data_IF_469834675223
#
_entry.id   IF_469834675223
#
_cell.length_a   1.000
_cell.length_b   1.000
_cell.length_c   1.000
_cell.angle_alpha   90.00
_cell.angle_beta   90.00
_cell.angle_gamma   90.00
#
_symmetry.space_group_name_H-M   'P 1'
#
loop_
_entity.id
_entity.type
_entity.pdbx_description
1 polymer ?
#
# COMPACT_ATOMS: atom_id res chain seq x y z
N UNK A 1 -10.72 -83.37 -146.74
CA UNK A 1 -9.96 -83.79 -145.25
C UNK A 1 -10.16 -82.23 -144.96
N UNK A 2 -10.98 -82.10 -144.16
CA UNK A 2 -10.33 -81.01 -143.16
C UNK A 2 -9.37 -80.33 -142.41
N UNK A 3 -8.72 -79.71 -142.26
CA UNK A 3 -7.44 -79.67 -141.03
C UNK A 3 -7.88 -79.60 -139.54
N UNK A 4 -8.18 -80.70 -138.68
CA UNK A 4 -8.31 -80.24 -137.08
C UNK A 4 -7.66 -78.74 -136.66
N UNK A 5 -8.36 -77.88 -135.76
CA UNK A 5 -8.12 -77.06 -135.45
C UNK A 5 -7.70 -77.37 -133.78
N UNK A 6 -6.33 -77.36 -133.65
CA UNK A 6 -6.03 -77.44 -132.36
C UNK A 6 -6.32 -76.90 -130.63
N UNK A 7 -6.40 -75.28 -131.30
CA UNK A 7 -6.40 -74.22 -131.16
C UNK A 7 -6.61 -72.52 -131.01
N UNK A 8 -7.65 -71.83 -131.33
CA UNK A 8 -7.34 -70.59 -131.77
C UNK A 8 -7.74 -70.07 -130.67
N UNK A 9 -7.23 -67.96 -130.35
CA UNK A 9 -7.80 -67.33 -129.27
C UNK A 9 -7.65 -66.02 -130.19
N UNK A 10 -8.70 -65.51 -129.85
CA UNK A 10 -8.77 -63.80 -130.43
C UNK A 10 -9.30 -62.96 -128.86
N UNK A 11 -8.70 -61.50 -128.76
CA UNK A 11 -9.11 -60.49 -128.25
C UNK A 11 -9.02 -59.00 -128.65
N UNK A 12 -10.18 -58.65 -128.14
CA UNK A 12 -10.54 -56.97 -128.71
C UNK A 12 -10.82 -56.59 -127.63
N UNK A 13 -11.31 -54.92 -127.77
CA UNK A 13 -11.97 -54.35 -127.03
C UNK A 13 -13.02 -54.13 -127.70
N UNK A 14 -13.86 -53.63 -126.91
CA UNK A 14 -15.65 -53.93 -127.08
C UNK A 14 -16.24 -52.80 -126.25
N UNK A 15 -17.06 -52.01 -126.32
CA UNK A 15 -17.67 -50.72 -125.66
C UNK A 15 -17.99 -51.31 -124.20
N UNK A 16 -18.38 -50.60 -122.94
CA UNK A 16 -18.35 -50.87 -122.12
C UNK A 16 -20.44 -50.74 -121.97
N UNK A 17 -20.78 -50.11 -123.07
CA UNK A 17 -22.01 -50.22 -122.98
C UNK A 17 -22.99 -51.27 -123.43
N UNK A 18 -21.78 -51.92 -124.36
CA UNK A 18 -22.52 -53.15 -125.05
C UNK A 18 -22.00 -54.24 -124.12
N UNK A 19 -20.30 -54.53 -123.42
CA UNK A 19 -19.90 -55.72 -122.54
C UNK A 19 -20.95 -55.32 -120.83
N UNK A 20 -21.36 -55.23 -121.14
CA UNK A 20 -22.56 -55.51 -119.68
C UNK A 20 -22.52 -57.17 -118.94
N UNK A 21 -23.31 -57.18 -118.07
CA UNK A 21 -22.73 -58.61 -117.29
C UNK A 21 -24.46 -59.25 -118.11
N UNK A 22 -25.38 -58.35 -118.11
CA UNK A 22 -26.73 -58.67 -119.11
C UNK A 22 -26.76 -58.94 -120.40
N UNK A 23 -26.38 -58.47 -121.36
CA UNK A 23 -25.56 -58.96 -122.46
C UNK A 23 -24.68 -59.76 -122.69
N UNK A 24 -24.16 -60.27 -121.84
CA UNK A 24 -23.13 -61.78 -121.95
C UNK A 24 -24.06 -62.75 -120.92
N UNK A 25 -25.17 -62.35 -120.35
CA UNK A 25 -26.24 -63.94 -120.49
C UNK A 25 -27.25 -63.51 -121.57
N UNK A 26 -27.17 -63.06 -121.98
CA UNK A 26 -28.25 -62.80 -123.24
C UNK A 26 -27.48 -63.66 -124.04
N UNK A 27 -26.17 -63.73 -124.43
CA UNK A 27 -24.86 -64.56 -125.20
C UNK A 27 -25.00 -65.65 -125.09
N UNK A 28 -25.11 -66.02 -123.65
CA UNK A 28 -24.92 -67.61 -123.15
C UNK A 28 -26.35 -68.09 -123.58
N UNK A 29 -27.42 -67.45 -123.63
CA UNK A 29 -28.68 -68.22 -124.17
C UNK A 29 -28.71 -68.19 -125.82
N UNK A 30 -28.05 -67.86 -126.40
CA UNK A 30 -27.89 -67.43 -127.81
C UNK A 30 -27.23 -68.83 -128.12
N UNK A 31 -26.11 -68.75 -127.54
CA UNK A 31 -24.85 -70.06 -127.88
C UNK A 31 -25.64 -71.18 -127.07
N UNK A 32 -26.86 -71.56 -125.80
CA UNK A 32 -27.90 -73.07 -125.87
C UNK A 32 -28.56 -72.67 -127.02
N UNK A 33 -29.48 -72.04 -127.74
CA UNK A 33 -30.12 -72.06 -128.70
C UNK A 33 -29.13 -72.49 -130.55
N UNK A 34 -28.44 -72.09 -130.66
CA UNK A 34 -27.59 -72.54 -131.61
C UNK A 34 -27.42 -73.90 -131.94
N UNK A 35 -28.60 -74.49 -133.22
CA UNK A 35 -28.59 -75.43 -133.69
C UNK A 35 -27.41 -75.53 -134.56
N UNK A 36 -26.72 -75.31 -135.15
CA UNK A 36 -25.47 -75.80 -135.85
C UNK A 36 -24.07 -76.26 -135.53
N UNK A 37 -24.46 -76.66 -134.24
CA UNK A 37 -22.85 -77.18 -133.59
C UNK A 37 -23.56 -77.98 -132.22
N UNK A 38 -24.88 -78.31 -132.79
CA UNK A 38 -25.58 -79.21 -131.78
C UNK A 38 -25.45 -79.04 -130.31
N UNK A 39 -26.27 -80.16 -129.00
CA UNK A 39 -26.82 -79.47 -128.30
C UNK A 39 -25.01 -79.48 -127.22
N UNK A 40 -25.05 -78.07 -126.23
CA UNK A 40 -24.15 -77.93 -125.55
C UNK A 40 -23.98 -79.10 -124.20
N UNK A 41 -22.61 -79.61 -123.81
CA UNK A 41 -22.75 -80.39 -122.81
C UNK A 41 -22.12 -79.21 -121.54
N UNK A 42 -22.53 -79.43 -120.51
CA UNK A 42 -22.07 -78.02 -119.22
C UNK A 42 -21.33 -77.15 -119.42
N UNK A 43 -22.55 -76.46 -119.85
CA UNK A 43 -22.25 -74.72 -119.90
C UNK A 43 -22.45 -74.48 -118.56
N UNK A 44 -21.26 -73.47 -118.97
CA UNK A 44 -20.67 -72.73 -116.85
C UNK A 44 -20.32 -71.08 -117.34
N UNK A 45 -21.41 -70.34 -116.28
CA UNK A 45 -21.11 -69.11 -116.78
C UNK A 45 -20.33 -68.58 -115.31
N UNK A 46 -19.37 -67.50 -115.26
CA UNK A 46 -19.33 -67.28 -113.82
C UNK A 46 -19.00 -65.53 -113.85
N UNK A 47 -19.49 -65.30 -113.14
CA UNK A 47 -19.42 -63.35 -113.07
C UNK A 47 -18.34 -63.31 -111.47
N UNK A 48 -17.39 -62.37 -111.85
CA UNK A 48 -16.56 -62.13 -110.82
C UNK A 48 -16.45 -60.64 -110.40
N UNK A 49 -16.78 -60.04 -109.10
CA UNK A 49 -16.15 -59.16 -108.62
C UNK A 49 -17.02 -57.91 -108.35
N UNK A 50 -17.16 -56.58 -108.05
CA UNK A 50 -17.77 -55.39 -107.61
C UNK A 50 -17.70 -55.02 -106.81
N UNK A 51 -19.04 -53.76 -106.35
CA UNK A 51 -18.71 -53.25 -105.26
C UNK A 51 -18.81 -54.10 -103.59
N UNK A 52 -19.37 -55.29 -104.06
CA UNK A 52 -19.12 -56.66 -103.17
C UNK A 52 -18.63 -57.38 -104.10
N UNK A 53 -17.58 -58.19 -102.73
CA UNK A 53 -16.81 -59.54 -103.14
C UNK A 53 -18.02 -60.52 -103.67
N UNK A 54 -18.83 -60.05 -104.72
CA UNK A 54 -19.45 -61.36 -105.00
C UNK A 54 -19.17 -62.22 -106.46
N UNK A 55 -19.14 -63.48 -106.08
CA UNK A 55 -18.87 -64.31 -107.43
C UNK A 55 -20.25 -65.60 -107.65
N UNK A 56 -20.87 -64.96 -108.99
CA UNK A 56 -21.85 -66.12 -109.38
C UNK A 56 -20.97 -66.89 -110.03
N UNK A 57 -21.29 -68.51 -110.27
CA UNK A 57 -20.91 -69.40 -110.93
C UNK A 57 -22.15 -70.54 -111.08
N UNK A 58 -22.26 -71.09 -112.13
CA UNK A 58 -22.95 -72.34 -112.19
C UNK A 58 -23.62 -72.25 -113.39
N UNK A 59 -24.69 -73.03 -112.96
CA UNK A 59 -25.48 -73.57 -114.80
C UNK A 59 -26.14 -72.45 -115.14
N UNK A 60 -26.04 -71.81 -116.52
CA UNK A 60 -27.16 -70.87 -116.92
C UNK A 60 -28.30 -70.01 -116.39
N UNK A 61 -28.80 -71.52 -116.28
CA UNK A 61 -29.83 -71.65 -115.21
C UNK A 61 -30.11 -70.62 -113.98
N UNK A 62 -28.90 -71.32 -113.08
CA UNK A 62 -28.95 -70.67 -111.59
C UNK A 62 -28.22 -69.43 -111.76
N UNK A 63 -27.57 -69.55 -112.93
CA UNK A 63 -26.75 -67.97 -112.73
C UNK A 63 -27.69 -66.84 -113.02
N UNK A 64 -28.57 -66.74 -113.77
CA UNK A 64 -29.74 -65.87 -113.75
C UNK A 64 -30.64 -65.75 -113.26
N UNK A 65 -31.04 -66.93 -112.57
CA UNK A 65 -32.00 -66.56 -111.16
C UNK A 65 -31.25 -65.78 -109.85
N UNK A 66 -29.93 -66.14 -109.73
CA UNK A 66 -29.13 -65.41 -108.56
C UNK A 66 -28.69 -63.63 -109.43
N UNK A 67 -28.72 -64.04 -110.58
CA UNK A 67 -28.49 -62.61 -111.11
C UNK A 67 -29.54 -61.45 -110.88
N UNK A 68 -30.76 -62.13 -111.48
CA UNK A 68 -31.72 -60.90 -111.03
C UNK A 68 -31.90 -60.74 -109.63
N UNK A 69 -31.62 -61.34 -108.97
CA UNK A 69 -32.09 -60.98 -107.29
C UNK A 69 -31.30 -60.13 -106.80
N UNK A 70 -30.29 -59.66 -107.45
CA UNK A 70 -28.70 -58.31 -107.06
C UNK A 70 -29.32 -57.29 -107.12
N UNK A 71 -29.30 -56.71 -106.06
CA UNK A 71 -29.27 -54.88 -106.30
C UNK A 71 -28.41 -54.11 -107.01
N UNK A 72 -27.23 -54.88 -106.58
CA UNK A 72 -25.87 -54.29 -107.43
C UNK A 72 -25.62 -55.27 -108.68
N UNK A 73 -25.71 -55.07 -109.99
CA UNK A 73 -25.18 -55.56 -111.05
C UNK A 73 -23.93 -55.54 -111.47
N UNK A 74 -23.35 -54.82 -111.22
CA UNK A 74 -22.05 -54.36 -111.82
C UNK A 74 -20.90 -55.15 -110.83
N UNK A 75 -20.70 -56.14 -111.67
CA UNK A 75 -19.24 -57.31 -112.04
C UNK A 75 -18.20 -56.41 -112.78
N UNK A 76 -16.63 -57.14 -112.35
CA UNK A 76 -15.76 -56.53 -113.20
C UNK A 76 -15.29 -57.66 -114.27
N UNK A 77 -15.68 -58.49 -114.10
CA UNK A 77 -15.54 -59.65 -115.39
C UNK A 77 -16.74 -61.01 -115.08
N UNK A 78 -16.64 -61.18 -116.76
CA UNK A 78 -17.57 -62.11 -116.68
C UNK A 78 -17.03 -63.46 -117.66
N UNK A 79 -16.58 -65.11 -117.35
CA UNK A 79 -16.65 -66.16 -118.29
C UNK A 79 -17.81 -66.73 -118.25
N UNK A 80 -17.97 -67.52 -120.09
CA UNK A 80 -19.05 -68.19 -120.18
C UNK A 80 -17.63 -69.41 -120.83
N UNK A 81 -18.08 -71.16 -120.81
CA UNK A 81 -17.47 -71.91 -120.98
C UNK A 81 -18.45 -73.16 -121.86
N UNK A 82 -18.05 -73.86 -122.99
CA UNK A 82 -19.41 -74.58 -123.22
C UNK A 82 -18.96 -75.27 -123.99
N UNK A 83 -19.23 -76.75 -124.33
CA UNK A 83 -18.31 -77.74 -125.28
C UNK A 83 -19.28 -78.45 -126.22
N UNK A 84 -19.11 -78.57 -127.22
CA UNK A 84 -19.94 -79.00 -128.39
C UNK A 84 -19.31 -80.34 -128.56
N UNK A 85 -20.40 -81.29 -128.08
CA UNK A 85 -19.52 -82.90 -128.68
C UNK A 85 -19.90 -83.66 -129.87
N UNK A 86 -20.82 -82.55 -130.64
CA UNK A 86 -21.28 -83.25 -132.35
C UNK A 86 -20.29 -82.82 -133.16
N UNK A 87 -19.24 -81.66 -132.79
CA UNK A 87 -18.23 -81.49 -133.60
C UNK A 87 -16.76 -81.35 -133.02
N UNK A 88 -16.52 -82.83 -132.57
CA UNK A 88 -15.45 -83.18 -132.38
C UNK A 88 -14.60 -82.60 -130.55
N UNK A 89 -15.78 -82.32 -130.16
CA UNK A 89 -15.62 -81.63 -128.84
C UNK A 89 -14.98 -80.18 -128.53
N UNK A 90 -15.52 -79.49 -129.89
CA UNK A 90 -15.42 -78.25 -129.15
C UNK A 90 -15.43 -77.68 -128.55
N UNK A 91 -14.54 -77.14 -127.51
CA UNK A 91 -14.40 -76.35 -126.64
C UNK A 91 -14.79 -74.69 -126.80
N UNK A 92 -15.24 -73.88 -126.38
CA UNK A 92 -15.56 -72.30 -126.16
C UNK A 92 -15.25 -72.23 -124.62
N UNK A 93 -14.45 -70.65 -124.88
CA UNK A 93 -14.06 -69.84 -123.50
C UNK A 93 -14.17 -68.20 -124.07
N UNK A 94 -15.02 -67.61 -123.30
CA UNK A 94 -15.23 -66.82 -123.69
C UNK A 94 -14.89 -65.77 -122.26
N UNK A 95 -14.14 -65.14 -122.61
CA UNK A 95 -14.06 -64.36 -120.87
C UNK A 95 -14.22 -62.70 -121.24
N UNK A 96 -14.87 -61.85 -120.64
CA UNK A 96 -14.82 -60.69 -120.83
C UNK A 96 -14.61 -59.40 -119.62
N UNK A 97 -13.74 -58.98 -119.38
CA UNK A 97 -13.56 -57.36 -118.31
C UNK A 97 -14.22 -56.70 -118.53
N UNK A 98 -15.59 -56.47 -118.25
CA UNK A 98 -16.78 -55.58 -118.13
C UNK A 98 -15.73 -54.40 -117.91
N UNK A 99 -15.16 -54.03 -116.79
CA UNK A 99 -14.50 -52.24 -116.35
C UNK A 99 -13.49 -51.84 -117.05
N UNK A 100 -12.87 -52.78 -118.17
CA UNK A 100 -11.64 -52.32 -119.05
C UNK A 100 -12.52 -52.65 -120.38
N UNK A 101 -13.56 -53.51 -121.10
CA UNK A 101 -14.10 -53.66 -122.51
C UNK A 101 -13.46 -54.64 -122.71
N UNK A 102 -12.78 -54.90 -122.19
CA UNK A 102 -11.49 -56.62 -123.17
C UNK A 102 -12.58 -57.96 -123.33
N UNK A 103 -12.47 -58.07 -124.00
CA UNK A 103 -13.63 -59.88 -124.98
C UNK A 103 -11.91 -60.33 -125.00
N UNK A 104 -11.82 -62.03 -124.41
CA UNK A 104 -11.14 -62.52 -125.05
C UNK A 104 -11.92 -64.17 -125.40
N UNK A 105 -11.45 -64.61 -126.63
CA UNK A 105 -12.31 -65.81 -126.96
C UNK A 105 -10.86 -66.69 -127.24
N UNK A 106 -11.24 -68.15 -126.54
CA UNK A 106 -10.53 -68.90 -127.30
C UNK A 106 -11.01 -70.09 -126.89
N UNK A 107 -11.00 -70.80 -128.39
CA UNK A 107 -11.64 -72.11 -128.85
C UNK A 107 -10.81 -73.40 -129.13
N UNK A 108 -11.40 -74.73 -128.91
CA UNK A 108 -10.17 -75.97 -128.40
C UNK A 108 -11.04 -76.97 -129.35
N UNK A 109 -9.76 -77.54 -130.27
CA UNK A 109 -10.50 -78.97 -130.89
C UNK A 109 -11.81 -78.46 -131.72
N UNK A 110 -11.94 -78.95 -133.14
CA UNK A 110 -12.81 -79.05 -134.19
C UNK A 110 -12.57 -78.43 -135.40
N UNK A 111 -13.39 -78.02 -136.58
CA UNK A 111 -13.30 -78.06 -137.64
C UNK A 111 -13.24 -76.36 -137.68
N UNK A 112 -12.14 -75.93 -138.67
CA UNK A 112 -11.65 -74.24 -139.11
C UNK A 112 -13.10 -73.59 -139.43
N UNK A 113 -13.85 -74.35 -140.35
CA UNK A 113 -15.49 -73.65 -140.45
C UNK A 113 -15.81 -73.66 -139.57
N UNK A 114 -16.19 -74.60 -138.23
CA UNK A 114 -17.04 -74.02 -137.15
C UNK A 114 -16.61 -73.24 -136.15
N UNK A 115 -14.77 -72.97 -136.44
CA UNK A 115 -14.38 -72.05 -135.64
C UNK A 115 -14.81 -70.66 -136.09
N UNK A 116 -14.49 -70.25 -137.16
CA UNK A 116 -14.91 -69.25 -137.78
C UNK A 116 -16.00 -68.67 -137.77
N UNK A 117 -17.14 -69.64 -137.62
CA UNK A 117 -18.48 -69.06 -137.78
C UNK A 117 -18.87 -68.91 -136.16
N UNK A 118 -17.86 -69.68 -135.28
CA UNK A 118 -18.20 -69.42 -133.91
C UNK A 118 -17.49 -68.11 -133.11
N UNK A 119 -16.41 -67.56 -134.00
CA UNK A 119 -15.83 -66.17 -133.81
C UNK A 119 -16.57 -65.21 -134.43
N UNK A 120 -17.39 -65.31 -135.55
CA UNK A 120 -17.74 -64.48 -136.58
C UNK A 120 -19.63 -64.06 -135.32
N UNK A 121 -19.46 -64.83 -134.97
CA UNK A 121 -21.02 -65.12 -134.07
C UNK A 121 -20.65 -64.32 -132.34
N UNK A 122 -19.43 -64.43 -132.02
CA UNK A 122 -19.17 -63.63 -130.99
C UNK A 122 -18.67 -62.51 -131.07
N UNK A 123 -17.82 -61.96 -132.40
CA UNK A 123 -17.48 -60.37 -132.71
C UNK A 123 -19.25 -59.86 -133.31
N UNK A 124 -20.18 -60.77 -133.46
CA UNK A 124 -21.20 -59.72 -133.67
C UNK A 124 -21.99 -59.30 -132.67
N UNK A 125 -21.83 -60.41 -131.34
CA UNK A 125 -22.62 -60.01 -130.16
C UNK A 125 -21.60 -59.18 -129.52
N UNK A 126 -20.41 -58.85 -129.80
CA UNK A 126 -19.31 -58.02 -129.03
C UNK A 126 -18.73 -57.41 -130.22
N UNK A 127 -19.16 -56.54 -130.63
CA UNK A 127 -18.44 -55.65 -131.46
C UNK A 127 -16.98 -54.76 -130.88
N UNK A 128 -16.19 -54.93 -132.14
CA UNK A 128 -14.74 -54.23 -131.87
C UNK A 128 -15.23 -52.87 -131.56
N UNK A 129 -14.81 -52.17 -130.18
CA UNK A 129 -14.71 -50.58 -130.63
C UNK A 129 -13.38 -50.21 -131.61
N UNK A 130 -13.45 -48.79 -131.87
CA UNK A 130 -12.68 -48.24 -132.26
C UNK A 130 -12.28 -47.15 -131.32
N UNK A 131 -11.10 -46.31 -131.09
CA UNK A 131 -11.18 -45.66 -129.78
C UNK A 131 -11.73 -44.28 -129.44
N UNK A 132 -11.30 -43.74 -128.35
CA UNK A 132 -12.42 -42.37 -127.75
C UNK A 132 -11.88 -41.46 -128.80
N UNK A 133 -13.18 -40.56 -129.22
CA UNK A 133 -13.15 -39.78 -129.59
C UNK A 133 -12.47 -38.27 -129.41
N UNK A 134 -12.17 -37.36 -130.05
CA UNK A 134 -11.25 -36.39 -129.24
C UNK A 134 -12.13 -35.44 -128.50
N UNK A 135 -13.43 -35.14 -128.64
CA UNK A 135 -14.05 -34.72 -128.00
C UNK A 135 -14.29 -35.04 -126.37
N UNK A 136 -14.27 -36.42 -126.29
CA UNK A 136 -14.39 -36.96 -124.49
C UNK A 136 -13.00 -36.83 -123.93
N UNK A 137 -11.97 -36.60 -124.63
CA UNK A 137 -10.75 -36.39 -124.25
C UNK A 137 -11.45 -35.02 -123.53
N UNK A 138 -11.31 -34.25 -124.33
CA UNK A 138 -11.31 -32.42 -124.05
C UNK A 138 -12.41 -32.30 -122.95
N UNK A 139 -13.25 -33.33 -122.81
CA UNK A 139 -14.31 -32.74 -121.54
C UNK A 139 -13.65 -33.49 -120.36
N UNK A 140 -12.72 -34.84 -120.80
CA UNK A 140 -12.33 -35.39 -119.17
C UNK A 140 -11.30 -34.34 -118.72
N UNK A 141 -10.27 -33.86 -119.94
CA UNK A 141 -9.53 -32.79 -119.14
C UNK A 141 -9.98 -31.93 -118.52
N UNK A 142 -11.10 -30.92 -119.12
CA UNK A 142 -11.75 -29.77 -118.22
C UNK A 142 -12.34 -30.62 -116.95
N UNK A 143 -12.78 -32.19 -116.89
CA UNK A 143 -13.16 -32.29 -115.31
C UNK A 143 -12.11 -32.53 -114.40
N UNK A 144 -11.10 -33.10 -115.09
CA UNK A 144 -9.32 -33.31 -114.19
C UNK A 144 -9.54 -31.67 -113.87
N UNK A 145 -9.35 -31.01 -114.72
CA UNK A 145 -9.06 -29.21 -114.47
C UNK A 145 -9.55 -28.75 -112.93
N UNK A 146 -11.39 -29.07 -113.42
CA UNK A 146 -11.76 -28.19 -112.36
C UNK A 146 -11.73 -29.25 -110.82
N UNK A 147 -11.43 -30.53 -110.85
CA UNK A 147 -11.13 -31.19 -109.86
C UNK A 147 -9.49 -31.07 -109.00
N UNK A 148 -8.83 -30.29 -109.77
CA UNK A 148 -7.30 -30.41 -109.32
C UNK A 148 -7.61 -28.70 -108.67
N UNK A 149 -8.40 -27.56 -109.35
CA UNK A 149 -9.10 -26.90 -108.57
C UNK A 149 -9.74 -26.82 -107.42
N UNK A 150 -10.58 -27.53 -107.27
CA UNK A 150 -11.15 -27.87 -106.28
C UNK A 150 -10.50 -28.54 -104.89
N UNK A 151 -9.29 -29.48 -104.95
CA UNK A 151 -8.63 -30.02 -104.59
C UNK A 151 -7.79 -29.07 -103.80
N UNK A 152 -6.77 -27.86 -104.57
CA UNK A 152 -6.21 -27.07 -104.21
C UNK A 152 -7.24 -26.13 -103.41
N UNK A 153 -8.35 -25.82 -103.30
CA UNK A 153 -9.04 -25.29 -102.38
C UNK A 153 -9.01 -26.02 -101.16
N UNK A 154 -9.25 -27.02 -101.34
CA UNK A 154 -9.19 -28.17 -99.93
C UNK A 154 -8.11 -28.07 -99.30
N UNK A 155 -6.97 -28.11 -99.80
CA UNK A 155 -6.14 -27.66 -99.26
C UNK A 155 -5.70 -26.59 -99.03
N UNK A 156 -5.71 -25.23 -99.05
CA UNK A 156 -5.52 -23.98 -98.97
C UNK A 156 -6.62 -23.92 -97.58
N UNK A 157 -7.70 -24.56 -97.37
CA UNK A 157 -9.12 -24.43 -96.57
C UNK A 157 -8.10 -25.33 -95.14
N UNK A 158 -7.51 -26.48 -95.56
CA UNK A 158 -7.29 -27.01 -94.29
C UNK A 158 -6.16 -26.49 -93.88
N UNK A 159 -4.80 -26.32 -94.54
CA UNK A 159 -3.91 -24.98 -93.80
C UNK A 159 -4.55 -24.11 -93.04
N UNK A 160 -5.45 -22.93 -93.55
CA UNK A 160 -6.04 -22.30 -92.56
C UNK A 160 -6.75 -23.06 -91.67
N UNK A 161 -7.77 -23.67 -91.83
CA UNK A 161 -7.97 -24.50 -90.32
C UNK A 161 -7.40 -25.23 -89.38
N UNK A 162 -5.93 -25.70 -90.01
CA UNK A 162 -4.44 -26.00 -89.04
C UNK A 162 -4.25 -24.41 -88.63
N UNK A 163 -3.89 -23.64 -89.02
CA UNK A 163 -3.51 -22.63 -88.79
C UNK A 163 -4.29 -22.17 -87.48
N UNK A 164 -5.34 -22.27 -87.26
CA UNK A 164 -6.93 -21.87 -86.82
C UNK A 164 -6.85 -22.61 -85.46
N UNK A 165 -6.42 -23.92 -85.73
CA UNK A 165 -6.35 -24.88 -84.42
C UNK A 165 -5.29 -24.56 -83.50
N UNK A 166 -4.03 -24.35 -84.15
CA UNK A 166 -2.69 -24.07 -83.36
C UNK A 166 -3.30 -22.55 -82.91
N UNK A 167 -3.57 -21.80 -83.21
CA UNK A 167 -4.09 -20.45 -82.51
C UNK A 167 -4.91 -20.75 -81.15
N UNK A 168 -6.07 -21.71 -81.11
CA UNK A 168 -7.22 -22.16 -80.29
C UNK A 168 -6.24 -22.59 -79.32
N UNK A 169 -5.38 -23.90 -79.95
CA UNK A 169 -4.48 -24.34 -78.56
C UNK A 169 -3.66 -23.36 -78.02
N UNK A 170 -3.20 -22.48 -78.81
CA UNK A 170 -2.69 -21.39 -77.49
C UNK A 170 -3.44 -20.72 -76.84
N UNK A 171 -4.42 -20.33 -77.55
CA UNK A 171 -5.76 -19.29 -76.71
C UNK A 171 -6.13 -19.89 -75.22
N UNK A 172 -6.42 -21.66 -75.43
CA UNK A 172 -6.97 -22.25 -74.53
C UNK A 172 -5.70 -22.49 -73.56
N UNK A 173 -4.02 -23.05 -73.69
CA UNK A 173 -2.76 -22.34 -72.76
C UNK A 173 -3.11 -21.27 -72.12
N UNK A 174 -2.91 -19.89 -72.91
CA UNK A 174 -3.46 -18.82 -71.89
C UNK A 174 -4.76 -19.14 -71.07
N UNK A 175 -5.35 -19.07 -71.54
CA UNK A 175 -6.44 -18.95 -70.78
C UNK A 175 -6.45 -20.20 -69.31
N UNK A 176 -5.83 -20.79 -69.28
CA UNK A 176 -5.59 -21.82 -68.31
C UNK A 176 -4.39 -21.05 -67.57
N UNK A 177 -3.85 -20.91 -67.67
CA UNK A 177 -2.04 -19.79 -67.42
C UNK A 177 -3.02 -18.50 -66.63
N UNK A 178 -3.97 -18.13 -67.13
CA UNK A 178 -4.70 -17.25 -66.38
C UNK A 178 -5.64 -17.33 -65.13
N UNK A 179 -5.93 -18.48 -66.04
CA UNK A 179 -7.20 -19.08 -64.47
C UNK A 179 -6.26 -19.82 -63.43
N UNK A 180 -5.19 -20.06 -63.73
CA UNK A 180 -3.91 -20.72 -62.27
C UNK A 180 -3.19 -19.46 -62.10
N UNK A 181 -3.24 -18.09 -62.35
CA UNK A 181 -2.65 -16.96 -61.61
C UNK A 181 -3.88 -16.33 -60.88
N UNK A 182 -5.18 -16.46 -61.70
CA UNK A 182 -6.51 -16.11 -61.14
C UNK A 182 -6.63 -17.14 -59.20
N UNK A 183 -6.25 -18.25 -59.62
CA UNK A 183 -6.67 -19.24 -58.11
C UNK A 183 -5.45 -19.04 -57.34
N UNK A 184 -4.40 -18.81 -57.79
CA UNK A 184 -3.69 -18.15 -56.54
C UNK A 184 -3.50 -16.83 -56.33
N UNK A 185 -4.03 -15.68 -56.67
CA UNK A 185 -4.24 -14.74 -56.34
C UNK A 185 -5.31 -14.56 -55.19
N UNK A 186 -6.46 -15.59 -55.48
CA UNK A 186 -7.73 -15.60 -54.58
C UNK A 186 -7.17 -16.38 -53.69
N UNK A 187 -6.35 -17.37 -53.69
CA UNK A 187 -5.61 -17.98 -52.22
C UNK A 187 -5.02 -16.66 -51.32
N UNK A 188 -3.73 -16.22 -52.40
CA UNK A 188 -3.69 -15.58 -51.16
C UNK A 188 -4.10 -13.60 -50.54
N UNK A 189 -4.67 -13.59 -51.72
CA UNK A 189 -6.23 -12.55 -51.04
C UNK A 189 -6.83 -13.06 -49.77
N UNK A 190 -7.24 -14.45 -49.47
CA UNK A 190 -7.81 -14.78 -48.64
C UNK A 190 -7.12 -15.27 -47.53
N UNK A 191 -5.88 -15.33 -47.46
CA UNK A 191 -4.87 -15.64 -46.42
C UNK A 191 -4.55 -14.11 -46.09
N UNK A 192 -4.37 -13.05 -46.58
CA UNK A 192 -4.02 -11.66 -46.25
C UNK A 192 -5.48 -11.35 -45.30
N UNK A 193 -6.37 -11.27 -45.74
CA UNK A 193 -7.93 -11.50 -45.39
C UNK A 193 -8.22 -11.57 -43.79
N UNK A 194 -7.72 -12.94 -43.38
CA UNK A 194 -7.28 -13.79 -42.25
C UNK A 194 -6.58 -12.79 -41.45
N UNK A 195 -5.04 -12.44 -41.75
CA UNK A 195 -3.99 -11.38 -41.57
C UNK A 195 -4.68 -10.18 -40.93
N UNK A 196 -5.31 -9.55 -41.90
CA UNK A 196 -5.93 -8.45 -41.09
C UNK A 196 -7.58 -8.84 -40.36
N UNK A 197 -7.32 -9.53 -40.40
CA UNK A 197 -8.51 -9.84 -39.60
C UNK A 197 -7.88 -9.97 -38.09
N UNK A 198 -7.27 -10.68 -37.89
CA UNK A 198 -6.33 -11.01 -36.79
C UNK A 198 -5.74 -9.65 -36.11
N UNK A 199 -5.06 -9.12 -37.10
CA UNK A 199 -4.28 -7.93 -36.78
C UNK A 199 -5.61 -6.64 -36.16
N UNK A 200 -6.98 -6.70 -37.21
CA UNK A 200 -7.77 -6.06 -36.38
C UNK A 200 -8.19 -6.24 -34.97
N UNK A 201 -8.58 -7.44 -34.65
CA UNK A 201 -8.75 -8.47 -33.04
C UNK A 201 -7.85 -7.74 -32.23
N UNK A 202 -6.78 -8.07 -33.21
CA UNK A 202 -5.46 -7.35 -31.99
C UNK A 202 -5.16 -6.08 -31.60
N UNK A 203 -5.78 -5.01 -32.70
CA UNK A 203 -6.00 -3.71 -32.80
C UNK A 203 -7.26 -3.02 -31.74
N UNK A 204 -8.30 -4.23 -31.49
CA UNK A 204 -9.09 -3.64 -30.62
C UNK A 204 -8.91 -3.85 -29.18
N UNK A 205 -8.21 -5.28 -28.99
CA UNK A 205 -7.48 -5.27 -27.58
C UNK A 205 -6.75 -4.52 -27.38
N UNK A 206 -5.53 -4.12 -27.56
CA UNK A 206 -4.60 -3.17 -27.05
C UNK A 206 -5.44 -1.38 -27.01
N UNK A 207 -5.88 -1.09 -28.06
CA UNK A 207 -7.17 0.17 -27.89
C UNK A 207 -7.87 0.18 -26.50
N UNK A 208 -8.83 -1.21 -26.16
CA UNK A 208 -9.24 -1.92 -24.34
C UNK A 208 -7.87 -1.46 -23.04
N UNK A 209 -6.96 -2.00 -23.73
CA UNK A 209 -6.07 -2.05 -22.50
C UNK A 209 -5.51 -0.61 -22.44
N UNK A 210 -4.95 0.12 -23.93
CA UNK A 210 -4.27 1.75 -23.78
C UNK A 210 -5.65 2.85 -22.92
N UNK A 211 -6.93 2.45 -23.05
CA UNK A 211 -8.27 3.09 -22.05
C UNK A 211 -7.91 2.68 -20.65
N UNK A 212 -7.61 1.60 -20.39
CA UNK A 212 -7.98 1.01 -19.10
C UNK A 212 -6.21 1.92 -18.30
N UNK A 213 -5.21 1.29 -19.18
CA UNK A 213 -4.26 2.52 -18.35
C UNK A 213 -4.48 4.17 -18.13
N UNK A 214 -5.11 4.80 -19.52
CA UNK A 214 -5.50 5.95 -19.28
C UNK A 214 -6.24 6.37 -18.03
N UNK A 215 -7.29 5.12 -17.33
CA UNK A 215 -8.24 5.46 -16.10
C UNK A 215 -7.18 5.10 -14.83
N UNK A 216 -6.42 3.85 -15.43
CA UNK A 216 -5.64 4.01 -14.13
C UNK A 216 -4.42 5.63 -13.69
N UNK A 217 -4.17 6.13 -15.00
CA UNK A 217 -3.20 6.97 -14.84
C UNK A 217 -3.59 8.46 -14.15
N UNK A 218 -5.60 8.12 -14.45
CA UNK A 218 -5.92 9.39 -14.30
C UNK A 218 -6.42 9.16 -12.83
N UNK A 219 -6.29 7.94 -12.10
CA UNK A 219 -6.68 7.60 -10.21
C UNK A 219 -5.36 7.78 -10.15
N UNK A 220 -4.51 7.65 -10.70
CA UNK A 220 -2.99 7.99 -9.86
C UNK A 220 -2.74 9.61 -9.65
N UNK A 221 -3.13 10.30 -11.17
CA UNK A 221 -3.13 11.86 -10.78
C UNK A 221 -4.05 12.06 -9.84
N UNK A 222 -5.00 11.69 -9.91
CA UNK A 222 -5.99 12.41 -8.53
C UNK A 222 -5.47 11.93 -7.17
N UNK A 223 -5.40 11.22 -6.92
CA UNK A 223 -4.65 10.54 -5.93
C UNK A 223 -3.22 10.96 -5.23
N UNK A 224 -2.08 11.21 -6.33
CA UNK A 224 -1.20 12.15 -5.96
C UNK A 224 -1.34 13.60 -6.01
N UNK A 225 -2.75 13.99 -6.28
CA UNK A 225 -2.95 15.54 -6.09
C UNK A 225 -3.43 15.89 -4.83
N UNK A 226 -4.31 14.69 -4.43
CA UNK A 226 -4.56 14.79 -3.02
C UNK A 226 -3.66 14.75 -2.18
N UNK A 227 -2.74 13.88 -2.22
CA UNK A 227 -1.46 13.50 -1.08
C UNK A 227 -0.65 14.45 -1.32
N UNK A 228 -0.22 15.80 -2.57
CA UNK A 228 -0.09 17.04 -2.40
C UNK A 228 -0.82 18.28 -1.44
N UNK A 229 -2.16 18.31 -1.05
CA UNK A 229 -3.02 19.11 -0.40
C UNK A 229 -2.76 18.24 0.60
N UNK A 230 -2.69 17.38 0.96
CA UNK A 230 -2.54 16.91 2.67
C UNK A 230 -1.28 17.16 3.05
N UNK A 231 -0.01 16.72 2.09
CA UNK A 231 1.38 17.61 2.81
C UNK A 231 1.25 18.85 2.53
N UNK A 232 1.04 19.59 1.72
CA UNK A 232 0.05 21.44 2.30
C UNK A 232 -0.26 21.78 3.60
N UNK A 233 -1.51 20.86 4.01
CA UNK A 233 -2.04 20.97 5.42
C UNK A 233 -1.12 20.66 6.51
N UNK A 234 -0.46 19.43 6.27
CA UNK A 234 0.70 18.76 7.14
C UNK A 234 1.36 19.98 7.39
N UNK A 235 2.51 20.89 6.53
CA UNK A 235 3.24 21.84 6.78
C UNK A 235 2.73 23.11 7.30
N UNK A 236 1.43 23.62 6.68
CA UNK A 236 0.80 24.40 7.63
C UNK A 236 0.89 24.13 9.43
N UNK A 237 0.62 22.89 9.89
CA UNK A 237 0.15 22.52 10.83
C UNK A 237 1.45 22.45 10.92
N UNK A 238 2.34 21.91 10.91
CA UNK A 238 4.02 22.31 11.30
C UNK A 238 4.43 23.33 11.63
N UNK A 239 4.22 24.76 10.64
CA UNK A 239 4.92 26.47 10.97
C UNK A 239 3.92 26.52 11.99
N UNK A 240 2.31 26.35 12.30
CA UNK A 240 1.81 26.83 13.46
C UNK A 240 2.22 26.29 14.66
N UNK A 241 3.03 25.28 14.77
CA UNK A 241 2.63 24.56 16.25
C UNK A 241 4.27 25.20 16.38
N UNK A 242 5.47 25.38 15.55
CA UNK A 242 6.65 25.83 15.89
C UNK A 242 6.27 27.58 15.63
N UNK A 243 5.25 28.19 15.65
CA UNK A 243 4.87 29.58 16.15
C UNK A 243 4.37 29.26 17.77
N UNK A 244 3.52 28.50 17.91
CA UNK A 244 3.19 28.16 18.98
C UNK A 244 4.46 27.77 20.22
N UNK A 245 5.10 27.25 19.39
CA UNK A 245 6.67 26.58 20.53
C UNK A 245 7.50 28.11 21.13
N UNK A 246 7.58 28.53 19.67
CA UNK A 246 8.51 30.32 20.48
C UNK A 246 7.62 30.99 20.82
N UNK A 247 6.23 31.17 21.06
CA UNK A 247 5.58 31.89 21.52
C UNK A 247 5.90 31.46 23.11
N UNK A 248 5.34 30.11 23.70
CA UNK A 248 5.80 29.35 24.82
C UNK A 248 7.19 29.77 25.55
N UNK A 249 7.98 29.40 24.37
CA UNK A 249 9.49 29.46 25.20
C UNK A 249 9.57 31.33 25.27
N UNK A 250 9.12 32.20 24.67
CA UNK A 250 9.08 33.80 24.90
C UNK A 250 8.71 33.98 26.68
N UNK A 251 7.09 33.20 26.44
CA UNK A 251 6.63 33.21 27.97
C UNK A 251 7.34 33.25 29.14
N UNK A 252 7.94 31.52 28.84
CA UNK A 252 8.84 30.64 30.03
C UNK A 252 9.91 31.64 30.47
N UNK A 253 10.79 32.67 29.38
CA UNK A 253 12.01 33.36 29.55
C UNK A 253 11.28 34.40 30.30
N UNK A 254 10.39 35.58 30.20
CA UNK A 254 9.59 36.46 30.60
C UNK A 254 9.43 36.10 32.29
N UNK A 255 8.76 34.87 31.94
CA UNK A 255 8.01 34.33 33.31
C UNK A 255 9.71 34.04 34.47
N UNK A 256 10.81 33.43 33.53
CA UNK A 256 11.57 33.17 34.73
C UNK A 256 12.59 34.46 35.03
N UNK A 257 12.21 35.56 34.28
CA UNK A 257 12.51 36.50 34.26
C UNK A 257 11.66 37.80 35.07
N UNK A 258 10.81 37.29 35.60
CA UNK A 258 9.93 37.72 36.59
C UNK A 258 10.17 37.32 37.81
N UNK A 259 9.88 35.66 37.68
CA UNK A 259 10.39 35.06 38.81
C UNK A 259 11.60 35.32 39.84
N UNK A 260 13.14 35.31 39.01
CA UNK A 260 14.13 35.96 39.62
C UNK A 260 14.10 37.11 39.89
N UNK A 261 13.43 38.27 39.69
CA UNK A 261 13.38 39.97 40.03
C UNK A 261 12.51 39.57 40.85
N UNK A 262 11.66 39.17 41.40
CA UNK A 262 10.46 38.87 42.59
C UNK A 262 11.64 37.99 43.66
N UNK A 263 11.99 37.41 43.44
CA UNK A 263 12.81 36.40 44.57
C UNK A 263 13.33 37.67 44.95
N UNK A 264 14.58 37.74 44.14
CA UNK A 264 15.77 38.41 44.50
C UNK A 264 15.13 39.79 45.22
N UNK A 265 14.24 40.74 45.25
CA UNK A 265 12.95 41.86 45.81
C UNK A 265 12.99 41.12 47.00
N UNK A 266 12.54 40.07 47.35
CA UNK A 266 12.06 39.53 48.78
C UNK A 266 12.87 39.19 49.35
N UNK A 267 14.16 38.42 49.01
CA UNK A 267 15.43 38.24 50.04
C UNK A 267 15.85 39.32 50.25
N UNK A 268 16.11 40.66 49.20
CA UNK A 268 16.73 41.46 49.87
C UNK A 268 15.20 42.23 51.13
N UNK A 269 14.23 42.29 50.30
CA UNK A 269 13.38 43.11 51.78
C UNK A 269 13.38 42.02 52.85
N UNK A 270 13.40 40.39 53.06
CA UNK A 270 13.49 39.77 53.88
C UNK A 270 14.75 39.95 54.69
N UNK A 271 16.10 39.99 54.39
CA UNK A 271 16.99 40.31 54.58
C UNK A 271 17.04 41.81 55.46
N UNK A 272 16.55 43.21 54.60
CA UNK A 272 16.43 43.94 55.66
C UNK A 272 15.20 43.75 57.11
N UNK A 273 14.17 43.21 56.88
CA UNK A 273 13.79 42.73 58.08
C UNK A 273 13.79 41.88 59.29
N UNK A 274 15.04 40.96 58.63
CA UNK A 274 16.13 40.69 59.53
C UNK A 274 16.82 41.54 60.25
N UNK A 275 17.85 42.20 59.79
CA UNK A 275 18.60 43.20 60.30
C UNK A 275 17.74 44.27 61.23
N UNK A 276 16.79 44.86 61.26
CA UNK A 276 16.11 45.31 61.58
C UNK A 276 15.43 44.73 63.16
N UNK A 277 15.19 43.49 63.08
CA UNK A 277 14.73 42.69 63.99
C UNK A 277 16.12 42.89 65.09
N UNK A 278 17.12 42.14 64.29
CA UNK A 278 18.30 42.04 65.18
C UNK A 278 18.72 43.38 66.21
N UNK A 279 18.40 44.67 65.38
CA UNK A 279 18.89 46.10 65.79
C UNK A 279 17.72 46.19 66.94
N UNK A 280 16.14 46.10 66.81
CA UNK A 280 15.41 46.25 67.91
C UNK A 280 15.47 44.74 68.67
N UNK A 281 15.88 43.79 68.77
CA UNK A 281 15.89 42.80 69.94
C UNK A 281 17.30 43.43 70.81
N UNK A 282 18.67 43.83 70.08
CA UNK A 282 19.59 44.52 70.95
C UNK A 282 19.08 45.70 71.97
N UNK A 283 18.02 46.48 71.15
CA UNK A 283 18.04 48.06 71.72
C UNK A 283 16.82 47.26 72.83
N UNK A 284 15.93 46.51 72.65
CA UNK A 284 14.61 46.00 73.80
C UNK A 284 15.93 45.87 75.18
N UNK A 285 16.75 44.76 74.57
CA UNK A 285 17.08 44.12 75.77
C UNK A 285 18.24 45.32 76.45
N UNK A 286 18.44 46.29 76.00
CA UNK A 286 19.46 47.20 76.24
C UNK A 286 18.17 47.92 77.38
N UNK A 287 17.34 48.48 76.73
CA UNK A 287 16.40 48.72 77.09
C UNK A 287 15.52 48.44 78.90
N UNK A 288 15.21 46.88 78.85
CA UNK A 288 14.94 46.05 79.93
C UNK A 288 15.91 46.33 80.82
N UNK A 289 16.79 46.32 80.90
CA UNK A 289 18.26 46.07 81.81
C UNK A 289 18.18 47.28 82.46
N UNK A 290 18.09 48.41 81.81
CA UNK A 290 18.06 49.65 82.05
C UNK A 290 16.51 50.11 83.21
N UNK A 291 15.12 49.77 82.42
CA UNK A 291 14.21 49.71 83.11
C UNK A 291 14.26 48.54 84.38
N UNK A 292 14.70 47.68 84.74
CA UNK A 292 15.01 46.34 85.78
C UNK A 292 15.57 46.98 86.57
N UNK A 293 16.92 47.97 86.38
CA UNK A 293 17.69 48.36 87.43
C UNK A 293 17.19 50.04 87.96
N UNK A 294 16.36 50.70 87.39
CA UNK A 294 15.96 51.32 88.25
C UNK A 294 14.74 51.31 88.85
N UNK A 295 13.87 50.03 88.40
CA UNK A 295 12.61 50.13 89.02
C UNK A 295 13.12 49.49 89.85
N UNK A 296 13.92 48.56 90.04
CA UNK A 296 14.68 47.51 91.45
C UNK A 296 14.78 48.94 92.46
N UNK A 297 15.89 49.59 92.41
CA UNK A 297 16.03 50.56 93.17
C UNK A 297 15.11 51.75 93.34
N UNK A 298 14.00 51.71 92.96
CA UNK A 298 12.88 52.54 93.13
C UNK A 298 12.09 51.87 94.20
N UNK A 299 11.80 50.69 94.03
CA UNK A 299 11.50 49.60 95.12
C UNK A 299 11.40 49.35 96.39
N UNK A 300 13.34 49.39 96.55
CA UNK A 300 13.91 49.60 97.82
C UNK A 300 13.83 50.72 98.30
N UNK A 301 14.08 51.78 97.89
CA UNK A 301 14.26 53.04 98.33
C UNK A 301 12.91 53.45 99.23
N UNK A 302 12.00 52.96 98.09
CA UNK A 302 10.56 53.48 98.65
C UNK A 302 10.20 52.39 100.10
N UNK A 303 10.73 51.40 100.11
CA UNK A 303 10.28 50.33 101.33
C UNK A 303 11.30 50.77 102.49
N UNK A 304 12.54 51.53 102.00
CA UNK A 304 13.60 51.96 102.84
C UNK A 304 12.80 53.30 103.87
N UNK A 305 12.57 53.62 103.24
CA UNK A 305 11.71 55.56 104.23
C UNK A 305 10.25 54.92 104.61
N UNK A 306 9.55 54.11 104.14
CA UNK A 306 8.90 53.43 104.83
C UNK A 306 8.96 53.09 106.13
N UNK A 307 10.59 51.96 106.55
CA UNK A 307 10.70 51.79 107.99
C UNK A 307 11.53 52.58 108.41
N UNK A 308 12.07 53.66 107.70
CA UNK A 308 12.74 54.89 108.78
C UNK A 308 11.67 55.72 109.10
N UNK A 309 10.33 55.37 108.74
CA UNK A 309 9.25 56.04 109.25
C UNK A 309 8.95 55.29 110.37
N UNK A 310 8.50 54.07 110.27
CA UNK A 310 8.01 53.05 111.25
C UNK A 310 9.06 52.96 112.83
N UNK A 311 10.89 53.40 112.39
CA UNK A 311 11.36 53.32 113.38
C UNK A 311 10.81 54.81 114.69
N UNK A 312 10.95 55.62 113.30
CA UNK A 312 11.07 57.24 114.29
C UNK A 312 9.56 56.95 115.18
N UNK A 313 8.46 56.02 114.21
CA UNK A 313 7.22 56.12 115.35
C UNK A 313 7.32 55.14 116.78
N UNK A 314 8.03 53.97 116.39
CA UNK A 314 8.47 53.13 117.51
C UNK A 314 9.74 54.12 118.48
N UNK A 315 10.70 54.93 117.89
CA UNK A 315 11.19 56.10 118.94
C UNK A 315 10.77 56.64 119.75
N UNK A 316 9.59 56.96 119.33
CA UNK A 316 8.74 58.05 119.89
C UNK A 316 7.39 57.19 121.15
N UNK A 317 7.14 56.35 120.46
CA UNK A 317 6.26 55.19 121.51
C UNK A 317 6.98 54.72 122.91
N UNK A 318 8.64 54.77 122.74
CA UNK A 318 9.08 54.39 123.50
C UNK A 318 9.50 55.44 124.42
N UNK A 319 9.61 56.68 123.88
CA UNK A 319 9.94 57.79 124.74
C UNK A 319 8.82 58.27 125.67
N UNK A 320 7.49 58.48 125.06
CA UNK A 320 6.15 58.62 125.76
C UNK A 320 5.68 57.60 126.52
N UNK A 321 5.84 56.28 126.23
CA UNK A 321 6.23 55.56 127.47
C UNK A 321 6.65 55.31 128.59
N UNK A 322 8.33 56.24 128.25
CA UNK A 322 9.21 56.47 129.63
C UNK A 322 8.57 57.39 130.47
N UNK A 323 8.05 58.47 129.44
CA UNK A 323 7.46 59.85 130.27
C UNK A 323 6.53 59.68 130.71
N UNK A 324 5.56 58.56 130.55
CA UNK A 324 4.16 58.18 131.33
C UNK A 324 4.99 57.40 132.29
N UNK A 325 5.33 56.71 132.45
CA UNK A 325 6.39 55.43 133.60
C UNK A 325 6.38 56.42 134.75
N UNK A 326 7.71 57.52 134.36
CA UNK A 326 7.84 59.10 135.48
C UNK A 326 6.78 59.56 136.16
N UNK A 327 5.67 59.84 135.21
CA UNK A 327 4.43 60.36 135.79
C UNK A 327 3.90 59.38 136.67
N UNK A 328 3.33 57.75 136.42
CA UNK A 328 2.87 56.99 137.28
C UNK A 328 3.87 56.88 138.89
N UNK A 329 5.17 57.26 138.93
CA UNK A 329 6.26 57.09 139.48
C UNK A 329 5.94 58.02 140.49
N UNK A 330 5.93 59.53 140.21
CA UNK A 330 5.15 60.63 140.45
C UNK A 330 3.93 60.73 141.77
N UNK A 331 3.26 60.08 140.54
CA UNK A 331 1.78 59.70 141.15
C UNK A 331 1.56 58.83 142.41
N UNK A 332 2.27 57.70 142.22
CA UNK A 332 2.53 57.00 143.17
C UNK A 332 3.29 57.49 144.66
N UNK A 333 4.47 58.28 144.33
CA UNK A 333 4.86 58.63 145.42
C UNK A 333 4.29 60.02 146.18
N UNK A 334 3.60 60.79 145.57
CA UNK A 334 2.32 61.90 146.08
C UNK A 334 1.28 61.25 146.63
N UNK A 335 0.58 59.48 146.74
CA UNK A 335 0.29 59.64 146.96
C UNK A 335 0.41 58.88 148.42
N UNK A 336 1.80 58.25 148.46
CA UNK A 336 1.78 58.04 149.84
C UNK A 336 2.24 59.01 150.58
N UNK A 337 2.58 60.21 150.36
CA UNK A 337 2.93 61.37 151.26
C UNK A 337 1.52 61.89 152.08
N UNK A 338 0.49 61.25 151.17
CA UNK A 338 -0.82 61.88 151.80
C UNK A 338 -1.79 61.07 152.28
N UNK A 339 -1.10 59.87 152.73
CA UNK A 339 -2.10 59.08 153.86
C UNK A 339 -1.90 59.05 155.32
N UNK A 340 -2.07 59.79 155.93
CA UNK A 340 -1.90 60.19 157.07
C UNK A 340 -2.43 59.08 158.12
N UNK A 341 -2.09 58.26 157.82
CA UNK A 341 -2.83 56.51 158.97
C UNK A 341 -1.71 55.58 159.88
N UNK A 342 -1.72 55.11 160.71
CA UNK A 342 -0.92 54.37 161.18
C UNK A 342 -0.81 52.45 160.84
N UNK A 343 -1.11 52.31 159.36
CA UNK A 343 -1.05 51.44 158.58
C UNK A 343 0.30 51.41 157.56
N UNK A 344 1.02 50.23 157.95
CA UNK A 344 2.31 50.42 156.98
C UNK A 344 2.12 50.33 155.15
N UNK A 345 2.46 51.54 154.34
CA UNK A 345 2.25 51.98 153.05
C UNK A 345 1.86 50.86 152.43
N UNK A 346 2.89 49.61 152.22
CA UNK A 346 2.74 48.69 151.42
C UNK A 346 1.28 47.94 151.72
N UNK A 347 0.71 47.58 152.81
CA UNK A 347 -0.43 47.22 152.97
C UNK A 347 -2.16 48.10 152.28
N UNK A 348 -1.71 49.22 152.22
CA UNK A 348 -3.05 50.14 151.09
C UNK A 348 -3.16 48.95 149.95
N UNK A 349 -4.57 48.66 149.90
CA UNK A 349 -4.62 48.14 148.79
C UNK A 349 -4.82 49.04 147.82
N UNK A 350 -4.92 50.63 147.80
CA UNK A 350 -4.66 51.76 146.56
C UNK A 350 -3.32 51.54 145.97
N UNK A 351 -2.09 51.14 147.02
CA UNK A 351 -0.62 50.99 146.23
C UNK A 351 -0.32 49.76 145.37
N UNK A 352 -1.00 48.46 145.87
CA UNK A 352 -0.51 47.41 144.98
C UNK A 352 -1.42 47.84 144.23
N UNK A 353 -2.88 47.92 144.10
CA UNK A 353 -2.69 48.12 142.08
C UNK A 353 -2.69 48.84 141.77
N UNK A 354 -1.86 50.25 142.01
CA UNK A 354 -0.73 51.54 141.20
C UNK A 354 0.39 50.78 140.69
N UNK A 355 1.08 50.04 141.55
CA UNK A 355 2.14 48.95 141.30
C UNK A 355 1.70 48.50 139.92
N UNK A 356 0.90 47.46 139.93
CA UNK A 356 0.14 46.42 139.12
C UNK A 356 0.16 47.23 137.43
N UNK A 357 -0.27 48.66 137.72
CA UNK A 357 -0.68 49.39 136.21
C UNK A 357 0.53 49.61 136.16
N UNK A 358 1.95 49.94 136.30
CA UNK A 358 3.02 50.24 136.12
C UNK A 358 3.99 49.23 135.75
N UNK A 359 3.32 47.95 135.69
CA UNK A 359 4.17 46.40 135.48
C UNK A 359 3.73 46.45 133.66
N UNK A 360 2.72 46.49 133.04
CA UNK A 360 2.39 46.51 131.91
C UNK A 360 3.06 47.72 130.94
N UNK A 361 3.19 48.93 131.15
CA UNK A 361 3.86 49.89 130.67
C UNK A 361 5.51 49.62 130.57
N UNK A 362 6.13 48.93 131.63
CA UNK A 362 7.08 48.84 131.87
C UNK A 362 7.94 47.49 130.57
N UNK A 363 6.85 46.93 130.63
CA UNK A 363 6.64 45.57 129.45
C UNK A 363 6.43 46.28 128.07
N UNK A 364 5.83 47.37 128.40
CA UNK A 364 5.74 48.05 126.65
C UNK A 364 6.76 48.98 126.39
N UNK A 365 7.36 49.54 127.53
CA UNK A 365 9.04 49.90 126.55
C UNK A 365 9.71 48.60 126.39
N UNK A 366 10.37 47.84 126.92
CA UNK A 366 11.08 47.08 126.71
C UNK A 366 10.43 46.13 125.63
N UNK A 367 9.35 46.21 125.43
CA UNK A 367 8.63 45.18 123.65
C UNK A 367 9.32 47.28 122.26
N UNK A 368 8.44 48.10 123.15
CA UNK A 368 8.92 49.44 122.04
C UNK A 368 10.09 49.41 121.52
N UNK A 369 11.40 49.04 122.30
CA UNK A 369 13.04 49.23 122.59
C UNK A 369 13.12 48.06 121.27
N UNK A 370 12.56 46.66 121.63
CA UNK A 370 13.17 45.69 120.70
C UNK A 370 11.94 46.04 119.26
N UNK A 371 11.12 46.79 119.29
CA UNK A 371 10.97 47.14 118.24
C UNK A 371 11.61 47.90 117.44
N UNK A 372 11.86 48.94 117.69
CA UNK A 372 13.19 50.03 117.30
C UNK A 372 14.22 49.16 117.03
N UNK A 373 14.86 48.53 117.93
CA UNK A 373 15.94 47.85 117.33
C UNK A 373 15.76 47.04 116.02
N UNK A 374 15.08 46.17 115.51
CA UNK A 374 14.63 45.22 114.89
C UNK A 374 14.13 46.28 113.22
N UNK A 375 13.42 47.44 113.26
CA UNK A 375 13.35 48.36 112.75
C UNK A 375 14.14 48.71 112.19
N UNK A 376 15.19 49.27 113.10
CA UNK A 376 16.39 49.75 112.33
C UNK A 376 17.66 48.82 111.38
N UNK A 377 17.55 47.48 111.86
CA UNK A 377 17.95 46.52 111.13
C UNK A 377 17.92 46.62 109.62
N UNK A 378 16.17 46.35 109.47
CA UNK A 378 15.57 46.22 108.38
C UNK A 378 15.86 47.80 107.71
N UNK A 379 15.98 48.63 108.45
CA UNK A 379 16.47 49.79 107.41
C UNK A 379 17.98 49.70 107.15
N UNK A 380 18.47 49.30 107.67
CA UNK A 380 20.36 49.49 107.48
C UNK A 380 20.04 48.09 106.13
N UNK A 381 19.73 46.88 106.25
CA UNK A 381 19.16 45.99 105.11
C UNK A 381 18.74 46.19 104.00
N UNK A 382 17.97 47.23 104.18
CA UNK A 382 16.96 47.54 103.03
C UNK A 382 17.93 49.01 102.81
N UNK A 383 18.48 49.86 102.92
CA UNK A 383 19.62 50.42 102.20
C UNK A 383 20.69 50.14 101.96
N UNK A 384 21.36 49.16 102.34
CA UNK A 384 22.26 48.29 101.78
C UNK A 384 21.32 47.55 100.31
N UNK A 385 20.44 46.30 100.38
CA UNK A 385 19.93 46.41 99.38
C UNK A 385 19.87 47.47 98.13
N UNK A 386 18.95 48.43 98.40
CA UNK A 386 19.27 50.04 97.75
C UNK A 386 20.34 50.49 97.18
N UNK A 387 21.66 50.85 97.69
CA UNK A 387 22.30 51.32 97.29
C UNK A 387 22.72 50.28 96.13
N UNK A 388 23.15 49.18 96.64
CA UNK A 388 23.92 47.56 96.07
C UNK A 388 22.71 47.82 94.29
N UNK A 389 21.36 48.14 94.41
CA UNK A 389 20.72 48.14 93.19
C UNK A 389 21.19 49.56 92.29
N UNK A 390 21.51 50.23 93.27
CA UNK A 390 22.14 51.38 91.97
C UNK A 390 23.50 51.37 91.43
N UNK A 391 24.35 50.87 92.16
CA UNK A 391 25.55 50.05 91.58
C UNK A 391 25.89 49.35 90.70
N UNK A 392 25.01 48.17 90.65
CA UNK A 392 24.39 46.98 90.15
C UNK A 392 24.62 47.42 88.27
N UNK A 393 23.97 48.39 88.18
CA UNK A 393 24.20 49.20 86.61
C UNK A 393 25.63 49.68 86.31
N UNK A 394 26.42 50.39 86.97
CA UNK A 394 28.04 50.40 86.53
C UNK A 394 28.92 49.84 86.08
N UNK A 395 28.51 48.23 87.55
CA UNK A 395 28.88 46.84 88.02
C UNK A 395 29.12 46.13 86.44
N UNK A 396 27.55 45.90 85.65
CA UNK A 396 27.50 45.18 84.79
C UNK A 396 28.00 46.03 83.64
N UNK A 397 27.67 47.23 84.00
CA UNK A 397 28.73 47.65 82.03
C UNK A 397 30.26 47.61 82.62
N UNK A 398 30.78 47.53 83.82
CA UNK A 398 32.18 47.30 83.84
C UNK A 398 32.51 45.68 83.32
N UNK A 399 31.45 44.92 83.58
CA UNK A 399 31.79 43.48 83.02
C UNK A 399 31.43 43.27 81.78
N UNK A 400 30.47 44.04 81.05
CA UNK A 400 30.41 43.89 79.69
C UNK A 400 31.83 44.41 79.02
N UNK A 401 32.37 45.92 79.10
CA UNK A 401 33.82 46.30 79.19
C UNK A 401 34.78 45.24 79.21
N UNK A 402 34.80 45.22 80.31
CA UNK A 402 35.88 43.80 80.53
C UNK A 402 36.17 42.51 79.74
N UNK A 403 34.63 42.52 79.05
CA UNK A 403 34.23 41.40 77.92
C UNK A 403 34.70 41.56 76.71
N UNK A 404 34.28 42.72 76.11
CA UNK A 404 35.39 43.25 74.89
C UNK A 404 36.48 43.57 74.85
N UNK A 405 37.13 43.92 75.97
CA UNK A 405 38.67 44.38 76.09
C UNK A 405 39.41 43.38 76.23
N UNK A 406 39.22 41.97 76.89
CA UNK A 406 39.90 41.39 76.88
C UNK A 406 39.73 40.14 75.95
N UNK A 407 40.99 39.32 74.51
CA UNK A 407 41.22 38.31 74.78
C UNK A 407 41.83 36.89 75.16
N UNK A 408 41.76 37.05 76.43
CA UNK A 408 42.74 36.53 77.72
C UNK A 408 41.90 35.76 78.29
N UNK A 409 42.60 34.17 77.92
CA UNK A 409 42.13 33.12 77.96
C UNK A 409 41.85 32.97 79.75
N UNK A 410 41.47 33.55 80.84
CA UNK A 410 41.87 33.10 82.06
C UNK A 410 40.82 33.96 82.39
N UNK A 411 39.32 33.30 82.44
CA UNK A 411 37.85 34.46 83.34
C UNK A 411 38.19 34.71 84.56
N UNK A 412 39.26 34.71 85.06
CA UNK A 412 40.27 35.01 86.57
C UNK A 412 39.32 36.47 86.92
N UNK A 413 39.90 37.23 86.01
CA UNK A 413 39.01 38.65 86.48
C UNK A 413 37.42 39.25 86.27
N UNK A 414 37.08 38.14 85.18
CA UNK A 414 35.51 38.15 85.34
C UNK A 414 35.35 37.57 86.49
N UNK A 415 35.45 36.43 87.06
CA UNK A 415 35.36 35.86 88.15
C UNK A 415 36.13 36.40 89.35
N UNK A 416 37.12 37.32 89.45
CA UNK A 416 36.95 38.49 90.64
C UNK A 416 35.73 39.81 90.31
N UNK A 417 35.60 39.48 89.33
CA UNK A 417 34.74 40.83 89.70
C UNK A 417 33.41 40.09 90.67
N UNK A 418 32.89 39.41 89.22
CA UNK A 418 31.83 38.40 89.95
C UNK A 418 31.37 37.49 91.40
N UNK A 419 32.72 37.50 91.88
CA UNK A 419 33.01 36.79 93.30
C UNK A 419 33.07 38.32 94.40
N UNK A 420 33.62 39.24 93.44
CA UNK A 420 33.83 40.84 94.74
C UNK A 420 32.57 41.01 94.72
N UNK A 421 32.00 41.03 93.76
CA UNK A 421 30.11 41.39 93.35
C UNK A 421 29.37 40.57 94.61
N UNK A 422 29.68 38.99 94.78
CA UNK A 422 28.77 38.07 95.30
C UNK A 422 29.48 38.46 96.85
N UNK A 423 30.61 38.77 97.13
CA UNK A 423 30.95 39.03 98.47
C UNK A 423 30.62 40.82 98.76
N UNK A 424 30.33 41.07 98.13
CA UNK A 424 29.62 43.10 98.50
C UNK A 424 27.75 42.74 98.85
N UNK A 425 27.55 41.71 97.80
CA UNK A 425 26.02 41.55 98.03
C UNK A 425 25.72 40.14 99.05
N UNK A 426 26.54 39.52 99.87
CA UNK A 426 26.08 38.86 101.16
C UNK A 426 25.81 39.64 102.04
N UNK A 427 25.02 38.78 102.70
CA UNK A 427 24.44 39.93 103.92
C UNK A 427 25.40 40.19 105.13
N UNK A 428 25.80 41.36 105.67
CA UNK A 428 26.96 41.64 106.36
C UNK A 428 26.12 41.45 107.96
N UNK A 429 24.44 40.99 108.04
CA UNK A 429 24.48 40.81 109.47
C UNK A 429 23.65 39.22 109.46
N UNK A 430 24.56 38.53 110.74
CA UNK A 430 24.11 37.58 110.81
C UNK A 430 22.45 36.82 111.02
N UNK A 431 22.32 36.10 110.65
CA UNK A 431 21.05 34.93 110.28
C UNK A 431 20.21 35.22 111.56
N UNK A 432 19.70 36.09 111.54
CA UNK A 432 18.15 36.22 113.09
C UNK A 432 16.92 37.07 112.69
N UNK A 433 16.64 36.57 111.02
CA UNK A 433 15.42 36.68 110.83
C UNK A 433 14.84 35.70 109.37
N UNK A 434 15.01 34.59 110.74
CA UNK A 434 13.64 33.44 110.28
C UNK A 434 12.87 33.19 111.85
N UNK A 435 11.83 33.49 111.67
CA UNK A 435 10.69 33.25 112.90
C UNK A 435 10.47 31.65 112.92
N UNK A 436 10.02 31.17 113.71
CA UNK A 436 10.13 30.04 114.10
C UNK A 436 8.71 30.21 114.59
N UNK A 437 8.06 29.01 114.06
CA UNK A 437 6.83 28.55 114.56
C UNK A 437 6.22 28.06 116.04
N UNK A 438 5.56 28.96 116.87
CA UNK A 438 4.55 28.43 117.82
C UNK A 438 5.45 28.09 119.02
N UNK A 439 5.60 28.37 120.07
CA UNK A 439 5.40 27.38 121.65
C UNK A 439 6.30 28.03 122.72
N UNK A 440 5.49 28.56 123.96
CA UNK A 440 6.42 28.55 125.15
C UNK A 440 6.43 30.25 125.09
N UNK A 441 5.86 30.94 125.91
CA UNK A 441 6.45 31.73 126.86
C UNK A 441 7.12 31.46 127.67
N UNK A 442 8.53 32.09 127.76
CA UNK A 442 9.58 31.77 128.43
C UNK A 442 8.74 31.92 130.19
N UNK A 443 8.73 31.17 130.83
CA UNK A 443 8.17 31.26 132.18
C UNK A 443 8.83 31.68 132.66
N UNK A 444 10.28 31.29 132.87
CA UNK A 444 11.72 31.33 133.56
C UNK A 444 11.75 33.43 134.21
N UNK A 445 11.61 33.75 132.83
CA UNK A 445 11.86 35.43 133.34
C UNK A 445 10.94 36.17 134.29
N UNK A 446 9.94 35.58 134.07
CA UNK A 446 8.33 36.00 134.84
C UNK A 446 8.39 35.57 136.07
N UNK A 447 8.95 33.90 136.29
CA UNK A 447 9.25 33.40 137.61
C UNK A 447 10.53 34.08 138.33
N UNK A 448 11.80 34.45 137.81
CA UNK A 448 12.81 35.10 138.57
C UNK A 448 12.01 36.40 138.80
N UNK A 449 11.63 37.30 138.33
CA UNK A 449 11.09 38.66 138.76
C UNK A 449 10.17 38.51 139.28
N UNK A 450 9.36 37.21 139.55
CA UNK A 450 8.33 36.91 140.94
C UNK A 450 9.22 36.45 142.37
N UNK A 451 9.77 35.72 142.17
CA UNK A 451 11.25 34.90 143.49
C UNK A 451 11.96 36.14 143.56
N UNK A 452 12.51 37.16 142.94
CA UNK A 452 13.16 38.43 143.35
C UNK A 452 11.87 39.34 144.33
N UNK A 453 10.91 39.52 143.57
CA UNK A 453 9.47 40.26 144.68
C UNK A 453 9.09 39.57 146.20
N UNK A 454 9.42 38.06 146.22
CA UNK A 454 8.97 37.63 147.15
C UNK A 454 10.14 37.34 147.75
N UNK A 455 10.96 37.31 147.81
CA UNK A 455 12.54 37.48 148.18
C UNK A 455 12.44 38.78 148.94
N UNK A 456 12.17 39.91 148.50
CA UNK A 456 12.38 41.29 148.82
C UNK A 456 11.16 41.55 149.49
N UNK A 457 9.74 40.77 149.74
CA UNK A 457 9.26 40.92 150.56
C UNK A 457 8.95 39.73 151.97
N UNK A 458 10.09 38.81 151.81
CA UNK A 458 10.19 38.10 153.17
C UNK A 458 11.63 38.60 153.90
N UNK A 459 12.43 39.30 153.26
CA UNK A 459 13.49 40.06 153.57
C UNK A 459 12.86 41.31 154.27
N UNK A 460 11.35 41.67 154.07
CA UNK A 460 11.29 43.27 155.34
C UNK A 460 10.30 42.73 155.95
N UNK A 461 10.59 41.45 156.73
CA UNK A 461 9.38 41.52 158.22
C UNK A 461 10.36 41.67 159.28
#
# INVERSE_FOLDING_TARGET
MQKPVNQRQLSWLSSETILTAERFLEFADQMQAVSDFGPIQNPSITFSGGALPIQLTGDLSQVRSEFEQLTDKRFTSANFKAVFPNTNNLSVTVGANLSLGHVNVTVQNGTDEAVEKLFLLISETFPRTTGLSDQEIEQQSLRLSALIKEAEKAVHASEEAQKSSQLAEQHEKNANNFLNSIQTAKTESKKILNELKVLSEEGSQKSTEITNFRNQSQADRDASQKFRDDIGAIEAKIREFFAEVESTKNAITESKKLAETTVKINTDETNKIIERNKELQAETKDHLLKAVGASLFSAFEKRKKKIEISKWVWAGFTTAAIVAQIFVIIWIANHVQFLATDIPFYKTPGFLLRVTVSIPIIFFIGYSIHQYAREREYEELYGFKSSLSFSLSPYLDLVRKLKEESDDSNGEHRQFVIDTIKQIFENPLPSRVESPQKGAPDSNVLKDLLDQIIKIIEKGK
#
